data_IF_985550758802
#
_entry.id   IF_985550758802
#
_cell.length_a   1.000
_cell.length_b   1.000
_cell.length_c   1.000
_cell.angle_alpha   90.00
_cell.angle_beta   90.00
_cell.angle_gamma   90.00
#
_symmetry.space_group_name_H-M   'P 1'
#
loop_
_entity.id
_entity.type
_entity.pdbx_description
1 polymer ?
#
# COMPACT_ATOMS: atom_id res chain seq x y z
N UNK A 1 1.83 -13.59 -30.26
CA UNK A 1 0.99 -14.22 -30.43
C UNK A 1 -0.32 -13.56 -30.03
N UNK A 2 -1.03 -12.70 -30.49
CA UNK A 2 -2.47 -11.82 -29.95
C UNK A 2 -3.23 -12.89 -30.08
N UNK A 3 -3.59 -13.35 -28.78
CA UNK A 3 -4.75 -14.30 -28.40
C UNK A 3 -5.59 -13.02 -28.12
N UNK A 4 -6.61 -12.72 -28.49
CA UNK A 4 -7.86 -12.44 -28.29
C UNK A 4 -8.61 -12.89 -26.85
N UNK A 5 -8.47 -11.61 -26.04
CA UNK A 5 -8.97 -11.95 -25.03
C UNK A 5 -10.68 -12.53 -24.65
N UNK A 6 -10.81 -13.67 -23.89
CA UNK A 6 -12.14 -14.08 -23.74
C UNK A 6 -13.24 -12.79 -23.17
N UNK A 7 -14.68 -12.94 -23.93
CA UNK A 7 -15.65 -12.04 -23.44
C UNK A 7 -15.12 -12.07 -21.74
N UNK A 8 -15.54 -12.82 -21.33
CA UNK A 8 -15.66 -13.10 -20.12
C UNK A 8 -14.61 -12.50 -19.53
N UNK A 9 -13.14 -12.56 -19.63
CA UNK A 9 -12.63 -11.99 -18.97
C UNK A 9 -12.23 -10.38 -19.24
N UNK A 10 -13.38 -9.93 -19.91
CA UNK A 10 -13.47 -8.19 -20.07
C UNK A 10 -14.57 -8.05 -19.60
N UNK A 11 -15.01 -8.83 -18.77
CA UNK A 11 -16.43 -8.15 -17.56
C UNK A 11 -15.74 -7.23 -16.36
N UNK A 12 -16.49 -6.64 -16.02
CA UNK A 12 -16.19 -5.49 -14.76
C UNK A 12 -16.34 -6.26 -13.66
N UNK A 13 -15.80 -6.32 -12.93
CA UNK A 13 -15.25 -6.84 -11.48
C UNK A 13 -15.94 -5.80 -10.34
N UNK A 14 -16.68 -6.50 -9.51
CA UNK A 14 -17.67 -5.94 -8.68
C UNK A 14 -17.34 -6.44 -7.15
N UNK A 15 -16.94 -5.65 -6.51
CA UNK A 15 -16.89 -6.56 -4.75
C UNK A 15 -17.71 -5.39 -4.01
N UNK A 16 -17.86 -6.00 -2.65
CA UNK A 16 -18.31 -5.49 -1.58
C UNK A 16 -17.69 -5.68 -0.28
N UNK A 17 -16.50 -4.59 -0.40
CA UNK A 17 -15.94 -4.30 0.88
C UNK A 17 -16.44 -4.70 2.62
N UNK A 18 -17.45 -4.11 2.55
CA UNK A 18 -18.19 -4.51 3.65
C UNK A 18 -18.26 -5.98 4.41
N UNK A 19 -18.29 -6.97 2.66
CA UNK A 19 -18.52 -8.66 3.22
C UNK A 19 -17.38 -9.14 3.41
N UNK A 20 -16.31 -8.24 2.57
CA UNK A 20 -14.73 -8.75 2.81
C UNK A 20 -14.14 -8.86 4.08
N UNK A 21 -13.46 -10.18 4.59
CA UNK A 21 -12.32 -9.79 5.62
C UNK A 21 -11.17 -9.15 5.65
N UNK A 22 -11.09 -8.29 7.04
CA UNK A 22 -9.86 -7.93 6.88
C UNK A 22 -8.65 -8.71 6.99
N UNK A 23 -7.48 -8.74 6.41
CA UNK A 23 -6.26 -9.34 6.15
C UNK A 23 -5.41 -9.13 7.52
N UNK A 24 -4.84 -9.62 8.17
CA UNK A 24 -3.67 -8.42 8.95
C UNK A 24 -2.49 -9.35 8.35
N UNK A 25 -1.22 -8.31 8.40
CA UNK A 25 -0.12 -7.59 8.38
C UNK A 25 0.57 -8.03 9.77
N UNK A 26 2.16 -8.26 9.03
CA UNK A 26 2.70 -8.64 10.14
C UNK A 26 3.25 -7.08 11.08
N UNK A 27 2.37 -6.16 10.37
CA UNK A 27 2.55 -4.67 11.13
C UNK A 27 1.48 -4.75 12.41
N UNK A 28 1.30 -4.70 13.64
CA UNK A 28 0.77 -4.58 14.63
C UNK A 28 -0.17 -3.45 14.53
N UNK A 29 -1.68 -3.38 14.10
CA UNK A 29 -2.44 -2.58 14.26
C UNK A 29 -2.99 -2.47 12.36
N UNK A 30 -2.02 -3.04 11.80
CA UNK A 30 -2.42 -2.59 10.38
C UNK A 30 -2.73 -3.89 9.35
N UNK A 31 -4.11 -3.61 8.86
CA UNK A 31 -4.72 -4.66 8.15
C UNK A 31 -5.34 -4.06 6.47
N UNK A 32 -5.49 -4.85 5.77
CA UNK A 32 -6.22 -4.89 4.44
C UNK A 32 -6.86 -5.15 4.06
N UNK A 33 -8.02 -4.65 2.74
CA UNK A 33 -8.51 -5.37 2.35
C UNK A 33 -7.97 -5.70 0.78
N UNK A 34 -7.58 -5.95 -0.15
CA UNK A 34 -7.33 -6.15 -1.78
C UNK A 34 -8.94 -5.93 -2.37
N UNK A 35 -8.53 -4.79 -2.91
CA UNK A 35 -9.91 -4.32 -3.87
C UNK A 35 -8.91 -5.01 -5.28
N UNK A 36 -8.46 -4.67 -5.75
CA UNK A 36 -7.43 -4.81 -7.13
C UNK A 36 -6.23 -5.32 -6.89
N UNK A 37 -5.71 -6.39 -7.82
CA UNK A 37 -4.26 -6.58 -7.62
C UNK A 37 -4.39 -6.99 -9.03
N UNK A 38 -2.92 -6.52 -9.85
CA UNK A 38 -2.71 -6.96 -11.19
C UNK A 38 -1.22 -7.67 -11.04
N UNK A 39 -1.37 -8.84 -10.90
CA UNK A 39 0.31 -9.52 -10.56
C UNK A 39 1.25 -9.10 -11.70
N UNK A 40 0.94 -9.19 -12.85
CA UNK A 40 1.59 -8.59 -14.04
C UNK A 40 2.62 -7.35 -14.34
N UNK A 41 1.84 -6.13 -13.60
CA UNK A 41 2.38 -4.73 -13.29
C UNK A 41 2.54 -4.31 -12.37
N UNK A 42 1.98 -5.28 -11.12
CA UNK A 42 1.77 -5.06 -9.95
C UNK A 42 1.36 -3.90 -9.08
N UNK A 43 0.22 -3.59 -10.31
CA UNK A 43 -0.94 -2.40 -10.03
C UNK A 43 -1.77 -2.83 -8.71
N UNK A 44 -1.44 -2.31 -7.83
CA UNK A 44 -2.85 -2.72 -6.63
C UNK A 44 -3.63 -1.16 -6.01
N UNK A 45 -4.73 -1.73 -5.96
CA UNK A 45 -5.98 -0.92 -4.90
C UNK A 45 -6.10 -1.87 -3.46
N UNK A 46 -5.54 -1.31 -2.20
CA UNK A 46 -5.95 -1.88 -1.35
C UNK A 46 -6.88 -0.79 -0.23
N UNK A 47 -8.03 -1.28 0.52
CA UNK A 47 -8.45 -0.62 1.12
C UNK A 47 -7.68 -1.00 2.37
N UNK A 48 -6.74 -0.41 3.42
CA UNK A 48 -5.75 -0.16 4.19
C UNK A 48 -6.50 0.67 5.89
N UNK A 49 -6.24 -0.30 6.85
CA UNK A 49 -6.90 0.36 8.05
C UNK A 49 -5.71 0.31 9.12
N UNK A 50 -5.32 1.31 10.16
CA UNK A 50 -4.67 1.81 11.28
C UNK A 50 -5.40 1.42 12.18
N UNK A 51 -4.68 0.59 13.43
CA UNK A 51 -5.63 0.99 15.01
C UNK A 51 -4.96 2.31 15.31
N UNK A 52 -5.28 2.55 16.38
CA UNK A 52 -4.67 4.36 16.75
C UNK A 52 -3.72 3.83 17.77
N UNK A 53 -2.55 4.83 16.98
CA UNK A 53 -1.18 4.69 17.61
C UNK A 53 -0.24 3.28 16.50
N UNK A 54 -1.30 2.59 15.40
CA UNK A 54 -0.41 1.95 14.45
C UNK A 54 0.62 2.84 13.70
N UNK A 55 2.14 2.14 13.20
CA UNK A 55 2.69 2.77 12.76
C UNK A 55 3.11 1.15 11.73
N UNK A 56 2.98 2.08 10.05
CA UNK A 56 4.04 1.13 9.56
C UNK A 56 5.23 1.65 9.47
N UNK A 57 6.67 0.79 9.22
CA UNK A 57 7.81 1.11 9.22
C UNK A 57 8.24 1.98 8.59
N UNK A 58 9.50 1.93 8.26
CA UNK A 58 10.29 2.75 7.53
C UNK A 58 10.01 2.12 6.09
N UNK A 59 9.59 2.48 4.96
CA UNK A 59 9.37 1.95 3.96
C UNK A 59 9.69 3.07 2.44
N UNK A 60 10.27 2.11 1.62
CA UNK A 60 9.89 3.18 -0.03
C UNK A 60 8.81 2.98 -0.66
N UNK A 61 8.36 3.95 -1.02
CA UNK A 61 7.34 3.90 -2.27
C UNK A 61 8.42 3.67 -3.55
N UNK A 62 8.13 2.49 -4.64
CA UNK A 62 9.36 2.25 -5.01
C UNK A 62 8.76 2.76 -6.66
N UNK A 63 7.46 3.12 -6.99
CA UNK A 63 6.45 3.74 -7.79
C UNK A 63 5.87 4.94 -7.16
N UNK A 64 4.92 5.45 -8.05
CA UNK A 64 3.78 6.60 -7.04
C UNK A 64 2.81 5.81 -6.00
N UNK A 65 2.42 6.68 -5.32
CA UNK A 65 1.37 5.86 -4.41
C UNK A 65 0.57 6.99 -4.66
N UNK A 66 -0.97 6.66 -3.96
CA UNK A 66 -2.26 7.35 -4.30
C UNK A 66 -2.95 7.36 -2.53
N UNK A 67 -3.00 7.88 -1.73
CA UNK A 67 -3.58 7.47 -0.37
C UNK A 67 -4.74 8.55 -0.35
N UNK A 68 -5.68 8.23 -0.47
CA UNK A 68 -7.07 9.06 0.03
C UNK A 68 -7.92 8.48 1.44
N UNK A 69 -7.67 9.43 2.45
CA UNK A 69 -8.72 8.77 3.55
C UNK A 69 -9.63 9.03 3.92
N UNK A 70 -10.24 8.00 4.26
CA UNK A 70 -11.49 8.02 4.39
C UNK A 70 -12.11 8.71 5.96
N UNK A 71 -11.40 7.65 6.66
CA UNK A 71 -12.04 7.82 8.41
C UNK A 71 -10.35 8.27 8.68
N UNK A 72 -10.25 9.00 10.48
CA UNK A 72 -8.84 9.21 10.84
C UNK A 72 -7.78 9.85 10.78
N UNK A 73 -6.69 9.30 10.54
CA UNK A 73 -5.46 10.02 10.84
C UNK A 73 -4.59 9.09 9.68
N UNK A 74 -3.84 10.51 8.88
CA UNK A 74 -2.43 9.59 8.13
C UNK A 74 -1.35 11.01 8.95
N UNK A 75 -0.34 10.55 8.95
CA UNK A 75 0.94 11.10 9.49
C UNK A 75 2.21 10.38 8.99
N UNK A 76 3.20 11.37 8.70
CA UNK A 76 4.37 10.86 8.43
C UNK A 76 5.02 11.33 9.59
N UNK A 77 5.77 9.94 10.39
CA UNK A 77 6.24 9.99 11.43
C UNK A 77 7.75 10.61 11.51
N UNK A 78 8.50 10.16 10.31
CA UNK A 78 10.01 10.03 9.64
C UNK A 78 9.83 10.06 7.92
N UNK A 79 10.65 11.35 8.00
CA UNK A 79 10.59 11.71 6.25
C UNK A 79 10.81 13.70 6.09
N UNK A 80 10.42 13.74 5.08
CA UNK A 80 10.78 14.64 4.26
C UNK A 80 9.13 15.60 5.09
N UNK A 81 8.49 15.16 5.40
CA UNK A 81 6.97 15.81 5.53
C UNK A 81 6.36 15.06 6.94
N UNK A 82 7.37 15.19 7.89
CA UNK A 82 7.28 14.82 9.11
C UNK A 82 6.03 15.58 9.73
N UNK A 83 4.95 14.68 10.56
CA UNK A 83 4.04 15.64 11.11
C UNK A 83 2.73 16.31 10.39
N UNK A 84 3.02 16.34 9.35
CA UNK A 84 1.80 17.02 8.49
C UNK A 84 1.07 15.74 8.16
N UNK A 85 -0.40 16.20 8.68
CA UNK A 85 -1.51 14.99 9.16
C UNK A 85 -2.65 15.28 8.05
N UNK A 86 -2.83 14.15 7.22
CA UNK A 86 -3.80 14.02 6.11
C UNK A 86 -4.56 13.50 6.96
N UNK A 87 -6.13 13.95 7.00
CA UNK A 87 -7.90 13.82 7.55
C UNK A 87 -8.53 13.47 6.52
N UNK A 88 -9.92 13.00 7.06
CA UNK A 88 -11.06 12.69 6.31
C UNK A 88 -11.28 13.38 4.98
N UNK A 89 -11.35 13.22 3.97
CA UNK A 89 -11.87 13.90 2.29
C UNK A 89 -10.29 13.95 2.35
N UNK A 90 -9.56 13.83 2.06
CA UNK A 90 -7.99 14.52 1.87
C UNK A 90 -7.12 13.32 1.34
N UNK A 91 -6.19 13.87 0.63
CA UNK A 91 -5.37 13.21 -0.37
C UNK A 91 -3.62 13.73 -0.28
N UNK A 92 -3.29 12.80 -0.40
CA UNK A 92 -1.81 12.65 -0.23
C UNK A 92 -1.28 11.64 -1.84
N UNK A 93 -0.37 12.30 -2.40
CA UNK A 93 0.36 11.20 -3.18
C UNK A 93 1.92 11.18 -3.18
N UNK A 94 2.69 10.40 -3.05
CA UNK A 94 3.88 10.31 -2.60
C UNK A 94 4.63 9.98 -3.92
N UNK A 95 5.73 10.67 -4.21
CA UNK A 95 6.69 10.54 -5.73
C UNK A 95 7.33 8.80 -5.80
N UNK A 96 7.60 8.47 -6.73
CA UNK A 96 8.62 6.96 -7.12
C UNK A 96 9.97 7.60 -5.69
N UNK A 97 10.60 6.14 -5.71
CA UNK A 97 11.15 6.53 -4.68
C UNK A 97 11.59 7.29 -3.17
N UNK A 98 9.96 8.07 -2.83
CA UNK A 98 9.87 8.62 -1.52
C UNK A 98 9.78 7.46 -0.35
N UNK A 99 10.35 7.91 0.93
CA UNK A 99 10.92 7.27 1.72
C UNK A 99 10.40 7.93 3.29
N UNK A 100 9.32 7.25 3.82
CA UNK A 100 8.89 7.43 4.91
C UNK A 100 8.50 6.44 6.23
N UNK A 101 7.87 6.76 7.40
CA UNK A 101 7.46 6.45 8.23
C UNK A 101 5.85 6.69 8.62
N UNK A 102 5.15 5.57 8.45
CA UNK A 102 3.45 6.20 8.15
C UNK A 102 3.17 6.09 9.63
N UNK A 103 2.49 6.81 10.33
CA UNK A 103 2.11 6.73 11.54
C UNK A 103 0.35 7.03 11.65
N UNK A 104 -0.75 6.57 12.46
CA UNK A 104 -2.03 6.63 12.56
C UNK A 104 -2.20 7.09 13.97
N UNK A 105 -1.95 8.70 14.48
CA UNK A 105 -2.33 8.31 16.19
C UNK A 105 -3.89 8.43 16.87
N UNK A 106 -4.74 8.96 15.78
CA UNK A 106 -6.15 8.50 15.74
C UNK A 106 -7.13 7.31 15.16
N UNK A 107 -6.03 6.50 14.72
CA UNK A 107 -6.24 5.39 13.73
C UNK A 107 -7.00 6.20 12.26
N UNK A 108 -6.96 5.07 11.51
CA UNK A 108 -7.75 5.08 9.95
C UNK A 108 -8.46 4.31 9.23
N UNK A 109 -8.61 4.48 8.32
CA UNK A 109 -9.08 3.99 7.08
C UNK A 109 -9.02 4.97 5.66
N UNK A 110 -8.14 3.61 5.20
CA UNK A 110 -7.68 4.96 3.74
C UNK A 110 -7.92 3.84 2.59
N UNK A 111 -7.88 4.51 1.36
CA UNK A 111 -7.57 3.89 0.19
C UNK A 111 -6.33 3.86 -0.75
N UNK A 112 -5.55 3.12 -0.82
CA UNK A 112 -4.16 3.03 -1.15
C UNK A 112 -4.03 2.78 -3.18
N UNK A 113 -3.64 3.31 -3.56
CA UNK A 113 -3.39 2.56 -4.87
C UNK A 113 -1.68 3.22 -5.32
N UNK A 114 -1.51 1.84 -5.26
CA UNK A 114 0.72 1.90 -5.94
C UNK A 114 0.44 0.69 -6.80
N UNK A 115 1.76 0.80 -7.66
CA UNK A 115 2.51 0.25 -8.96
C UNK A 115 3.52 -0.56 -8.01
N UNK A 116 3.56 -1.82 -8.04
CA UNK A 116 4.88 -2.66 -7.17
C UNK A 116 4.93 -2.23 -5.55
N UNK A 117 5.12 -3.45 -5.11
CA UNK A 117 5.19 -3.28 -3.37
C UNK A 117 6.24 -2.22 -2.41
N UNK A 118 5.80 -2.20 -1.68
CA UNK A 118 7.21 -0.85 -1.35
C UNK A 118 7.84 -2.33 -0.37
N UNK A 119 9.49 -1.37 -0.48
CA UNK A 119 10.44 -1.72 0.00
C UNK A 119 10.43 -1.18 1.37
N UNK A 120 10.74 -2.23 2.22
CA UNK A 120 10.90 -2.29 3.85
C UNK A 120 11.91 -2.14 4.39
N UNK A 121 12.48 -1.27 5.04
CA UNK A 121 14.11 -1.27 5.71
C UNK A 121 14.07 -1.83 6.83
N UNK A 122 14.79 -3.34 6.85
CA UNK A 122 14.65 -3.74 8.24
C UNK A 122 15.76 -3.17 9.05
N UNK A 123 15.96 -3.26 10.69
CA UNK A 123 17.12 -3.01 11.39
C UNK A 123 18.43 -3.54 10.96
N UNK A 124 18.42 -4.58 10.50
CA UNK A 124 19.58 -5.40 10.62
C UNK A 124 19.75 -5.00 8.95
N UNK A 125 19.13 -4.51 8.06
CA UNK A 125 19.74 -3.86 6.81
C UNK A 125 19.31 -5.20 5.74
N UNK A 126 18.53 -5.60 5.74
CA UNK A 126 17.81 -6.20 4.69
C UNK A 126 16.54 -5.48 4.16
N UNK A 127 16.22 -5.40 3.03
CA UNK A 127 15.40 -5.16 2.44
C UNK A 127 14.35 -5.97 1.87
N UNK A 128 12.98 -6.31 2.79
CA UNK A 128 11.67 -6.70 2.36
C UNK A 128 10.54 -6.29 1.94
N UNK A 129 9.65 -6.86 1.54
CA UNK A 129 8.54 -6.87 1.41
C UNK A 129 7.50 -6.80 2.68
N UNK A 130 5.93 -6.44 2.14
CA UNK A 130 5.18 -6.78 3.29
C UNK A 130 4.78 -7.79 3.62
N UNK A 131 5.38 -9.08 3.64
CA UNK A 131 5.46 -10.01 4.09
C UNK A 131 6.60 -10.69 4.70
N UNK A 132 7.46 -9.84 4.45
CA UNK A 132 8.94 -10.05 5.00
C UNK A 132 9.64 -10.95 4.14
N UNK A 133 9.42 -10.80 2.69
CA UNK A 133 10.40 -11.98 2.04
C UNK A 133 11.51 -10.76 1.24
N UNK A 134 12.56 -11.02 0.81
CA UNK A 134 13.23 -10.54 0.11
C UNK A 134 12.76 -9.71 -1.06
N UNK A 135 13.08 -8.33 -1.28
CA UNK A 135 12.03 -7.40 -1.80
C UNK A 135 12.59 -7.88 -3.58
N UNK A 136 13.96 -8.24 -3.48
CA UNK A 136 14.28 -7.97 -5.08
C UNK A 136 13.93 -9.24 -5.55
N UNK A 137 14.18 -11.04 -5.00
CA UNK A 137 13.49 -11.67 -5.34
C UNK A 137 12.36 -11.84 -5.83
N UNK A 138 11.25 -11.36 -4.64
CA UNK A 138 9.93 -11.10 -4.95
C UNK A 138 9.40 -9.71 -6.11
N UNK A 139 10.02 -9.09 -6.38
CA UNK A 139 9.52 -7.94 -6.96
C UNK A 139 10.15 -7.41 -7.77
N UNK A 140 12.04 -7.56 -7.75
CA UNK A 140 12.93 -7.12 -8.43
C UNK A 140 12.33 -7.08 -10.39
N UNK A 141 11.93 -8.24 -10.43
CA UNK A 141 11.46 -8.07 -12.21
C UNK A 141 10.36 -7.36 -12.98
N UNK A 142 9.54 -6.93 -12.04
CA UNK A 142 8.58 -5.52 -12.32
C UNK A 142 9.46 -4.06 -12.23
N UNK A 143 10.44 -3.90 -11.95
CA UNK A 143 11.23 -2.98 -12.16
C UNK A 143 11.44 -2.43 -13.81
N UNK A 144 10.95 -1.32 -14.28
CA UNK A 144 10.95 -0.82 -15.50
C UNK A 144 12.62 -0.87 -16.10
N UNK A 145 12.83 -1.19 -16.84
CA UNK A 145 14.19 -1.49 -17.50
C UNK A 145 14.78 0.13 -17.70
#
# INVERSE_FOLDING_TARGET
MNVKPNIDDLRSHHLRPAAMPWQKTRFAGCEFKPLMVDSKSGLATLLFRMAPGAVLPDHEHVLIEQTYVLEGSLVDKEGPDAGIEVGPGEFVWRPAGSRHTAWSPKGGTFIAIFQIPNKFYEQDGRVTDSAGKDWSQAWGHLLPD
#
